data_IF_607419538035
#
_entry.id   IF_607419538035
#
_cell.length_a   1.000
_cell.length_b   1.000
_cell.length_c   1.000
_cell.angle_alpha   90.00
_cell.angle_beta   90.00
_cell.angle_gamma   90.00
#
_symmetry.space_group_name_H-M   'P 1'
#
loop_
_entity.id
_entity.type
_entity.pdbx_description
1 polymer ?
#
# COMPACT_ATOMS: atom_id res chain seq x y z
N UNK A 1 -33.59 -38.64 -9.48
CA UNK A 1 -33.37 -37.54 -7.91
C UNK A 1 -32.02 -37.02 -8.94
N UNK A 2 -32.33 -35.52 -9.11
CA UNK A 2 -31.17 -34.52 -9.76
C UNK A 2 -30.14 -34.23 -8.48
N UNK A 3 -28.55 -34.28 -8.90
CA UNK A 3 -27.91 -33.31 -8.14
C UNK A 3 -27.80 -32.40 -9.17
N UNK A 4 -28.08 -31.09 -9.17
CA UNK A 4 -27.56 -30.12 -9.53
C UNK A 4 -26.15 -29.65 -9.46
N UNK A 5 -25.18 -29.86 -10.17
CA UNK A 5 -23.76 -29.14 -9.88
C UNK A 5 -24.19 -27.52 -10.42
N UNK A 6 -23.58 -27.06 -9.82
CA UNK A 6 -23.68 -25.43 -9.85
C UNK A 6 -22.90 -24.94 -11.32
N UNK A 7 -23.58 -24.34 -12.10
CA UNK A 7 -22.69 -23.38 -12.92
C UNK A 7 -22.59 -22.64 -12.60
N UNK A 8 -21.22 -21.62 -12.92
CA UNK A 8 -20.23 -20.81 -13.28
C UNK A 8 -19.61 -20.08 -11.84
N UNK A 9 -18.37 -20.40 -11.82
CA UNK A 9 -17.89 -19.12 -11.78
C UNK A 9 -16.82 -19.00 -13.10
N UNK A 10 -17.16 -18.15 -14.18
CA UNK A 10 -16.29 -17.48 -15.43
C UNK A 10 -15.25 -16.84 -14.47
N UNK A 11 -13.78 -17.76 -15.01
CA UNK A 11 -12.79 -16.85 -15.06
C UNK A 11 -12.61 -15.68 -14.93
N UNK A 12 -12.29 -15.12 -14.13
CA UNK A 12 -11.60 -13.75 -13.17
C UNK A 12 -10.29 -13.77 -14.27
N UNK A 13 -10.81 -13.29 -15.00
CA UNK A 13 -10.04 -12.81 -16.50
C UNK A 13 -9.34 -11.51 -15.79
N UNK A 14 -7.80 -11.68 -14.99
CA UNK A 14 -6.86 -10.47 -14.91
C UNK A 14 -7.60 -9.01 -14.55
N UNK A 15 -8.31 -8.52 -13.39
CA UNK A 15 -8.07 -7.52 -12.85
C UNK A 15 -6.96 -7.65 -11.78
N UNK A 16 -5.81 -6.63 -11.92
CA UNK A 16 -4.60 -7.10 -10.58
C UNK A 16 -5.60 -6.95 -9.23
N UNK A 17 -4.80 -7.89 -8.53
CA UNK A 17 -5.31 -7.80 -7.32
C UNK A 17 -5.58 -6.78 -6.94
N UNK A 18 -6.55 -5.71 -5.71
CA UNK A 18 -6.57 -4.79 -5.21
C UNK A 18 -5.24 -4.79 -4.63
N UNK A 19 -4.39 -3.41 -5.25
CA UNK A 19 -3.24 -2.95 -4.28
C UNK A 19 -3.49 -3.07 -2.96
N UNK A 20 -2.88 -3.41 -1.86
CA UNK A 20 -2.67 -3.46 -0.75
C UNK A 20 -1.49 -2.91 -0.18
N UNK A 21 -1.51 -1.51 0.24
CA UNK A 21 -0.21 -1.45 0.93
C UNK A 21 -0.21 -2.23 2.13
N UNK A 22 1.01 -2.94 2.31
CA UNK A 22 1.70 -3.44 3.64
C UNK A 22 1.36 -2.58 4.79
N UNK A 23 1.66 -1.24 4.44
CA UNK A 23 2.01 0.01 5.31
C UNK A 23 1.07 -0.28 6.30
N UNK A 24 1.16 -0.43 7.80
CA UNK A 24 0.03 0.54 8.49
C UNK A 24 0.58 1.68 9.48
N UNK A 25 -0.54 2.36 9.38
CA UNK A 25 -0.93 3.24 10.53
C UNK A 25 0.27 3.40 11.84
N UNK A 26 1.10 4.19 12.08
CA UNK A 26 2.37 4.11 13.18
C UNK A 26 3.70 3.24 12.48
N UNK A 27 3.48 2.88 11.18
CA UNK A 27 4.80 2.11 10.92
C UNK A 27 5.84 3.33 10.39
N UNK A 28 7.16 2.92 10.68
CA UNK A 28 8.36 3.78 10.61
C UNK A 28 8.78 3.45 9.41
N UNK A 29 8.59 4.36 8.58
CA UNK A 29 9.53 4.51 6.52
C UNK A 29 10.15 5.47 6.61
N UNK A 30 11.18 5.10 5.45
CA UNK A 30 12.27 5.74 4.50
C UNK A 30 11.43 6.35 3.45
N UNK A 31 12.01 7.41 2.63
CA UNK A 31 11.76 7.75 1.66
C UNK A 31 13.04 6.84 0.81
N UNK A 32 13.30 6.57 -0.11
CA UNK A 32 14.24 5.93 -0.86
C UNK A 32 15.48 7.06 -1.91
N UNK A 33 14.81 7.55 -2.20
CA UNK A 33 15.30 8.81 -2.69
C UNK A 33 15.58 10.10 -2.13
N UNK A 34 15.07 9.81 -0.44
CA UNK A 34 14.84 11.27 0.00
C UNK A 34 14.95 10.84 1.29
N UNK A 35 16.41 10.80 1.55
CA UNK A 35 16.77 10.12 2.86
C UNK A 35 16.96 11.08 3.92
N UNK A 36 17.08 12.29 3.85
CA UNK A 36 17.49 13.86 4.15
C UNK A 36 15.96 14.00 4.63
N UNK A 37 15.09 13.07 4.44
CA UNK A 37 13.09 13.33 5.06
C UNK A 37 13.46 13.46 6.50
N UNK A 38 14.48 12.15 6.84
CA UNK A 38 14.01 11.23 7.55
C UNK A 38 13.55 10.26 8.25
N UNK A 39 13.36 9.88 8.83
CA UNK A 39 12.28 8.46 9.33
C UNK A 39 10.86 9.01 9.73
N UNK A 40 10.07 8.72 8.65
CA UNK A 40 8.79 9.19 8.70
C UNK A 40 7.74 8.40 9.31
N UNK A 41 6.68 8.52 10.08
CA UNK A 41 5.54 7.78 10.07
C UNK A 41 4.54 7.73 9.54
N UNK A 42 3.95 6.68 8.96
CA UNK A 42 2.83 6.48 8.15
C UNK A 42 1.37 6.97 9.02
N UNK A 43 0.95 8.13 8.64
CA UNK A 43 -0.30 8.46 9.06
C UNK A 43 -1.24 7.71 9.03
N UNK A 44 -1.62 7.18 7.42
CA UNK A 44 -3.00 6.27 6.85
C UNK A 44 -2.38 5.58 5.78
N UNK A 45 -3.11 4.70 5.07
CA UNK A 45 -1.97 3.75 3.85
C UNK A 45 -3.81 3.21 3.23
N UNK A 46 -4.24 3.78 2.23
CA UNK A 46 -5.16 3.88 1.51
C UNK A 46 -5.34 3.81 0.23
N UNK A 47 -5.23 2.01 0.31
CA UNK A 47 -4.74 1.60 -1.70
C UNK A 47 -3.60 1.71 -1.58
N UNK A 48 -3.08 2.05 -2.67
CA UNK A 48 -1.49 3.06 -3.08
C UNK A 48 -1.60 4.28 -2.41
N UNK A 49 -1.92 4.97 -1.92
CA UNK A 49 -2.18 6.17 -1.47
C UNK A 49 -1.84 6.07 0.09
N UNK A 50 -0.14 6.42 0.31
CA UNK A 50 0.03 6.08 1.64
C UNK A 50 0.33 8.20 2.13
N UNK A 51 -0.16 8.24 3.21
CA UNK A 51 0.46 9.42 3.72
C UNK A 51 1.22 9.13 4.93
N UNK A 52 2.79 9.97 4.68
CA UNK A 52 3.68 9.87 5.60
C UNK A 52 3.87 11.49 6.78
N UNK A 53 3.84 11.42 7.24
CA UNK A 53 4.46 12.55 8.41
C UNK A 53 6.04 12.08 8.14
N UNK A 54 6.84 12.90 7.54
CA UNK A 54 8.57 12.83 7.87
C UNK A 54 8.52 14.32 8.80
N UNK A 55 9.88 13.80 9.48
CA UNK A 55 10.04 15.39 10.44
C UNK A 55 10.56 16.78 9.63
N UNK A 56 11.24 16.16 8.42
CA UNK A 56 11.98 17.53 7.69
C UNK A 56 11.05 18.24 6.38
N UNK A 57 10.25 17.23 5.96
CA UNK A 57 9.34 17.79 4.97
C UNK A 57 7.94 17.63 5.48
N UNK A 58 7.60 17.25 6.59
CA UNK A 58 6.20 16.98 7.15
C UNK A 58 5.33 16.52 6.67
N UNK A 59 4.11 16.39 5.92
CA UNK A 59 2.83 15.71 5.44
C UNK A 59 3.48 15.37 3.85
N UNK A 60 3.61 14.10 3.64
CA UNK A 60 3.81 13.65 2.20
C UNK A 60 2.90 12.86 1.70
N UNK A 61 2.19 12.39 0.74
CA UNK A 61 1.27 11.34 0.30
C UNK A 61 2.46 10.78 -1.05
N UNK A 62 2.83 9.60 -0.76
CA UNK A 62 3.13 8.54 -1.42
C UNK A 62 2.37 7.58 -2.47
N UNK A 63 2.77 7.48 -2.94
CA UNK A 63 2.05 6.41 -3.90
C UNK A 63 2.84 5.27 -4.13
N UNK A 64 2.54 4.21 -3.26
CA UNK A 64 3.32 3.12 -3.05
C UNK A 64 3.36 1.68 -4.64
N UNK A 65 2.47 2.42 -5.66
CA UNK A 65 2.57 1.83 -6.97
C UNK A 65 3.75 2.32 -7.65
N UNK A 66 4.43 3.67 -7.43
CA UNK A 66 5.59 4.15 -7.99
C UNK A 66 7.04 4.49 -7.31
N UNK A 67 6.37 4.69 -5.41
CA UNK A 67 7.58 4.89 -4.63
C UNK A 67 7.92 3.47 -3.57
N UNK A 68 8.75 2.79 -3.84
CA UNK A 68 8.54 1.74 -2.43
C UNK A 68 9.48 2.35 -1.33
N UNK A 69 8.61 2.41 -0.19
CA UNK A 69 8.86 3.20 1.19
C UNK A 69 9.97 1.75 1.80
N UNK A 70 10.97 2.01 2.05
CA UNK A 70 11.42 1.41 2.70
C UNK A 70 11.03 1.06 4.44
N UNK A 71 10.23 0.39 4.58
CA UNK A 71 9.76 0.05 6.47
C UNK A 71 10.79 -0.05 7.41
N UNK A 72 11.44 0.85 8.19
CA UNK A 72 11.86 0.57 9.70
C UNK A 72 11.41 -0.70 10.74
N UNK A 73 12.16 -1.69 10.77
CA UNK A 73 11.25 -2.22 11.49
C UNK A 73 11.81 -2.15 13.04
#
# INVERSE_FOLDING_TARGET
MPVVTPMQEPRSIMAPPPFRSFLVPGQLVRHPDHPEWGDGAVQSAIGERVTVMFPHAGKVMVNAMVVQLTVLS
#
